data_IF_911679852426
#
_entry.id   IF_911679852426
#
_cell.length_a   1.000
_cell.length_b   1.000
_cell.length_c   1.000
_cell.angle_alpha   90.00
_cell.angle_beta   90.00
_cell.angle_gamma   90.00
#
_symmetry.space_group_name_H-M   'P 1'
#
loop_
_entity.id
_entity.type
_entity.pdbx_description
1 polymer ?
#
# COMPACT_ATOMS: atom_id res chain seq x y z
N UNK A 1 5.10 28.02 -11.54
CA UNK A 1 6.25 26.78 -11.39
C UNK A 1 6.41 26.65 -9.84
N UNK A 2 6.35 25.31 -9.84
CA UNK A 2 6.84 24.61 -8.32
C UNK A 2 7.93 23.77 -7.98
N UNK A 3 8.89 25.11 -7.72
CA UNK A 3 10.21 24.59 -7.59
C UNK A 3 10.59 22.88 -7.28
N UNK A 4 9.81 22.44 -6.60
CA UNK A 4 10.13 21.10 -6.07
C UNK A 4 9.40 19.82 -6.87
N UNK A 5 8.57 20.59 -8.08
CA UNK A 5 7.79 19.66 -9.13
C UNK A 5 9.53 19.53 -10.09
N UNK A 6 9.07 20.45 -10.46
CA UNK A 6 10.84 20.78 -11.63
C UNK A 6 11.86 19.96 -11.00
N UNK A 7 12.37 20.21 -9.29
CA UNK A 7 13.77 19.83 -8.81
C UNK A 7 12.93 17.82 -8.77
N UNK A 8 11.96 17.97 -8.41
CA UNK A 8 11.75 15.93 -8.77
C UNK A 8 12.17 15.54 -10.05
N UNK A 9 11.32 16.51 -10.65
CA UNK A 9 11.43 15.97 -12.56
C UNK A 9 13.00 15.73 -13.22
N UNK A 10 13.99 16.78 -12.62
CA UNK A 10 15.41 17.11 -12.83
C UNK A 10 16.29 15.78 -12.25
N UNK A 11 15.76 14.97 -11.04
CA UNK A 11 16.21 14.01 -10.73
C UNK A 11 15.81 12.82 -11.02
N UNK A 12 14.65 12.95 -11.32
CA UNK A 12 14.05 11.51 -12.24
C UNK A 12 14.92 11.59 -13.29
N UNK A 13 14.93 12.43 -14.33
CA UNK A 13 15.59 12.19 -15.59
C UNK A 13 17.14 11.99 -15.19
N UNK A 14 17.73 12.33 -14.75
CA UNK A 14 18.98 12.30 -14.44
C UNK A 14 19.29 10.58 -13.89
N UNK A 15 18.55 10.32 -12.89
CA UNK A 15 18.51 9.27 -13.08
C UNK A 15 18.16 8.02 -14.42
N UNK A 16 17.14 8.69 -14.94
CA UNK A 16 16.96 7.36 -16.14
C UNK A 16 18.22 7.42 -17.17
N UNK A 17 18.85 8.05 -17.38
CA UNK A 17 20.27 8.45 -17.78
C UNK A 17 21.14 7.88 -17.15
N UNK A 18 20.93 7.43 -15.81
CA UNK A 18 22.39 6.76 -15.10
C UNK A 18 23.27 7.75 -14.59
N UNK A 19 23.14 8.79 -14.48
CA UNK A 19 24.22 10.22 -14.19
C UNK A 19 24.34 10.29 -12.71
N UNK A 20 25.27 10.15 -12.09
CA UNK A 20 25.33 10.86 -10.39
C UNK A 20 24.96 12.29 -10.90
N UNK A 21 24.77 13.21 -9.12
CA UNK A 21 24.58 14.80 -9.57
C UNK A 21 26.01 15.47 -10.09
N UNK A 22 26.92 14.89 -9.35
CA UNK A 22 28.56 15.03 -10.04
C UNK A 22 28.59 15.31 -11.84
N UNK A 23 28.22 13.80 -12.15
CA UNK A 23 28.46 13.95 -13.41
C UNK A 23 27.56 14.58 -14.18
N UNK A 24 26.29 15.00 -14.07
CA UNK A 24 25.15 16.05 -14.74
C UNK A 24 25.97 17.07 -13.88
N UNK A 25 26.39 17.71 -13.18
CA UNK A 25 27.34 19.11 -12.46
C UNK A 25 28.18 19.66 -13.92
N UNK A 26 29.23 18.42 -13.74
CA UNK A 26 30.17 18.61 -14.77
C UNK A 26 29.84 18.80 -16.02
N UNK A 27 29.25 18.16 -16.66
CA UNK A 27 28.21 18.33 -18.10
C UNK A 27 27.58 19.62 -18.62
N UNK A 28 27.33 20.04 -16.82
CA UNK A 28 26.39 21.60 -17.34
C UNK A 28 27.44 22.94 -16.77
N UNK A 29 28.96 22.43 -16.45
CA UNK A 29 29.65 23.69 -15.88
C UNK A 29 28.97 23.80 -14.65
N UNK A 30 28.28 23.40 -13.60
CA UNK A 30 28.27 23.78 -12.58
C UNK A 30 28.41 22.70 -10.91
N UNK A 31 28.21 23.56 -10.24
CA UNK A 31 28.80 23.03 -8.75
C UNK A 31 27.71 21.40 -8.59
N UNK A 32 28.09 20.87 -7.92
CA UNK A 32 27.47 19.59 -7.67
C UNK A 32 26.25 19.60 -6.02
N UNK A 33 26.85 21.01 -5.64
CA UNK A 33 25.73 21.48 -4.77
C UNK A 33 24.54 22.45 -5.21
N UNK A 34 24.97 22.62 -6.48
CA UNK A 34 24.19 23.90 -7.34
C UNK A 34 22.64 22.20 -7.39
N UNK A 35 23.29 21.09 -8.36
CA UNK A 35 22.14 20.29 -8.72
C UNK A 35 21.56 19.33 -7.56
N UNK A 36 22.15 19.86 -6.20
CA UNK A 36 21.26 19.34 -5.27
C UNK A 36 20.00 20.21 -4.68
N UNK A 37 20.44 21.45 -5.10
CA UNK A 37 19.42 22.16 -5.06
C UNK A 37 18.37 22.58 -5.52
N UNK A 38 19.01 22.30 -6.34
CA UNK A 38 17.56 22.48 -7.81
C UNK A 38 16.92 21.18 -7.52
N UNK A 39 17.05 19.60 -7.26
CA UNK A 39 16.58 18.19 -7.34
C UNK A 39 15.95 18.54 -5.58
N UNK A 40 16.39 19.07 -4.88
CA UNK A 40 15.46 19.49 -3.64
C UNK A 40 14.23 20.62 -3.46
N UNK A 41 14.46 21.78 -4.61
CA UNK A 41 13.61 22.45 -5.08
C UNK A 41 14.02 23.73 -3.92
N UNK A 42 15.08 23.81 -3.49
CA UNK A 42 15.71 25.13 -3.17
C UNK A 42 16.17 26.19 -3.88
N UNK A 43 16.31 26.04 -4.95
CA UNK A 43 16.64 26.95 -5.99
C UNK A 43 16.30 26.03 -7.65
N UNK A 44 16.08 27.35 -8.38
CA UNK A 44 16.04 27.02 -9.89
C UNK A 44 17.23 27.08 -10.43
N UNK A 45 17.31 26.34 -11.80
CA UNK A 45 18.19 26.43 -12.66
C UNK A 45 17.54 28.05 -13.14
N UNK A 46 18.79 28.80 -13.94
CA UNK A 46 18.52 30.11 -14.81
C UNK A 46 18.42 29.31 -15.91
N UNK A 47 17.98 30.80 -16.66
CA UNK A 47 17.69 31.02 -17.96
C UNK A 47 19.06 30.15 -18.63
N UNK A 48 19.91 30.70 -18.53
CA UNK A 48 21.01 30.30 -19.20
C UNK A 48 21.66 29.47 -19.05
N UNK A 49 20.98 28.21 -18.30
CA UNK A 49 21.29 26.45 -18.18
C UNK A 49 20.05 25.80 -18.32
N UNK A 50 18.97 26.51 -18.88
CA UNK A 50 17.84 25.42 -18.67
C UNK A 50 17.72 24.87 -19.64
N UNK A 51 18.55 25.53 -20.95
CA UNK A 51 18.45 24.98 -22.41
C UNK A 51 20.05 23.66 -22.47
N UNK A 52 20.56 23.86 -21.87
CA UNK A 52 21.74 22.79 -21.67
C UNK A 52 21.35 21.67 -20.81
N UNK A 53 20.72 21.88 -19.78
CA UNK A 53 19.63 21.39 -19.01
C UNK A 53 18.78 20.27 -19.91
N UNK A 54 18.44 20.90 -20.54
CA UNK A 54 16.92 20.15 -21.17
C UNK A 54 17.98 19.31 -21.95
N UNK A 55 18.56 19.61 -23.10
CA UNK A 55 19.41 19.20 -23.98
C UNK A 55 19.93 17.75 -23.57
N UNK A 56 20.53 18.03 -22.07
CA UNK A 56 21.26 17.23 -21.60
C UNK A 56 20.76 15.84 -20.81
N UNK A 57 19.47 16.23 -20.51
CA UNK A 57 18.46 15.49 -19.72
C UNK A 57 17.55 15.13 -20.96
N UNK A 58 17.46 15.67 -22.36
CA UNK A 58 16.68 14.79 -23.52
C UNK A 58 14.83 15.15 -23.24
N UNK A 59 14.72 16.33 -22.51
CA UNK A 59 13.18 16.42 -22.41
C UNK A 59 13.22 18.20 -23.11
N UNK A 60 11.97 18.68 -23.26
CA UNK A 60 11.72 20.54 -23.60
C UNK A 60 11.39 21.32 -22.25
N UNK A 61 11.46 21.67 -22.71
CA UNK A 61 11.27 23.48 -21.95
C UNK A 61 9.83 23.25 -20.82
N UNK A 62 9.19 22.74 -21.56
CA UNK A 62 7.42 22.84 -21.33
C UNK A 62 7.71 22.03 -20.36
N UNK A 63 7.86 20.90 -20.85
CA UNK A 63 7.90 19.54 -19.66
C UNK A 63 8.71 19.55 -18.57
N UNK A 64 9.86 20.23 -18.75
CA UNK A 64 10.34 20.58 -17.48
C UNK A 64 9.98 21.81 -16.29
N UNK A 65 9.03 22.83 -17.01
CA UNK A 65 8.38 24.31 -16.64
C UNK A 65 7.22 23.18 -16.17
N UNK A 66 6.28 22.52 -16.53
CA UNK A 66 4.89 21.51 -16.22
C UNK A 66 4.74 21.12 -15.32
N UNK A 67 6.46 20.12 -14.76
CA UNK A 67 6.16 19.34 -14.25
C UNK A 67 5.42 18.03 -14.49
N UNK A 68 4.76 17.97 -15.23
CA UNK A 68 3.97 17.03 -15.78
C UNK A 68 4.67 15.89 -15.71
N UNK A 69 5.02 15.14 -14.70
CA UNK A 69 5.24 13.65 -14.93
C UNK A 69 4.35 12.88 -15.47
N UNK A 70 4.73 13.32 -17.02
CA UNK A 70 3.99 12.01 -17.81
C UNK A 70 4.46 11.04 -17.43
N UNK A 71 4.19 10.21 -17.11
CA UNK A 71 3.74 8.56 -16.41
C UNK A 71 4.51 7.92 -17.59
N UNK A 72 5.47 8.45 -18.76
CA UNK A 72 6.05 7.49 -19.40
C UNK A 72 7.78 7.89 -18.92
N UNK A 73 7.93 6.63 -18.28
CA UNK A 73 9.14 6.17 -18.41
C UNK A 73 10.60 6.11 -17.12
N UNK A 74 9.98 6.09 -15.15
CA UNK A 74 10.64 6.17 -14.55
C UNK A 74 9.91 5.79 -13.29
N UNK A 75 8.41 5.77 -13.81
CA UNK A 75 8.46 4.40 -12.13
C UNK A 75 8.89 3.39 -12.82
N UNK A 76 9.37 2.38 -11.85
CA UNK A 76 10.14 1.16 -11.68
C UNK A 76 8.97 0.68 -12.40
N UNK A 77 9.13 0.16 -13.55
CA UNK A 77 8.79 -0.90 -14.31
C UNK A 77 9.08 -2.13 -13.45
N UNK A 78 8.69 -3.01 -12.39
CA UNK A 78 8.44 -4.19 -11.77
C UNK A 78 7.65 -4.72 -13.36
N UNK A 79 7.89 -5.42 -13.76
CA UNK A 79 7.17 -6.39 -14.63
C UNK A 79 6.15 -6.12 -14.03
N UNK A 80 4.82 -6.10 -14.82
CA UNK A 80 3.14 -6.40 -14.43
C UNK A 80 3.05 -7.51 -13.65
N UNK A 81 4.05 -8.71 -14.23
CA UNK A 81 3.79 -9.81 -13.85
C UNK A 81 4.59 -9.77 -12.44
N UNK A 82 5.39 -9.19 -12.32
CA UNK A 82 5.97 -8.99 -10.81
C UNK A 82 4.99 -8.39 -9.85
N UNK A 83 4.85 -7.48 -10.44
CA UNK A 83 3.74 -6.55 -9.28
C UNK A 83 1.99 -7.12 -9.45
N UNK A 84 1.87 -8.59 -10.05
CA UNK A 84 1.05 -9.03 -9.90
C UNK A 84 1.05 -10.44 -9.30
N UNK A 85 2.40 -11.37 -8.99
CA UNK A 85 3.56 -12.17 -8.29
C UNK A 85 2.98 -11.53 -6.71
N UNK A 86 3.67 -10.22 -6.67
CA UNK A 86 3.29 -9.74 -4.78
C UNK A 86 2.06 -9.22 -4.63
N UNK A 87 1.58 -8.58 -5.29
CA UNK A 87 -0.28 -8.41 -4.69
C UNK A 87 -1.05 -9.92 -4.56
N UNK A 88 -0.72 -10.89 -5.94
CA UNK A 88 -0.83 -12.39 -5.59
C UNK A 88 -0.74 -13.15 -4.37
N UNK A 89 0.84 -12.80 -4.06
CA UNK A 89 1.26 -13.55 -2.85
C UNK A 89 1.17 -13.06 -1.33
N UNK A 90 0.64 -11.26 -1.02
CA UNK A 90 0.28 -10.63 -0.35
C UNK A 90 -1.41 -11.25 0.10
N UNK A 91 -2.51 -11.36 -0.96
CA UNK A 91 -3.42 -12.00 -0.95
C UNK A 91 -3.64 -13.55 -0.21
N UNK A 92 -2.67 -14.25 -0.81
CA UNK A 92 -2.55 -15.68 -0.19
C UNK A 92 -1.88 -15.27 0.63
N UNK A 93 -0.97 -14.78 1.28
CA UNK A 93 -1.22 -14.35 3.20
C UNK A 93 -1.93 -14.18 3.91
N UNK A 94 -2.88 -13.08 3.20
CA UNK A 94 -3.92 -12.47 3.76
C UNK A 94 -5.10 -13.62 4.32
N UNK A 95 -5.41 -14.61 2.97
CA UNK A 95 -6.05 -15.70 3.00
C UNK A 95 -5.83 -17.04 4.63
N UNK A 96 -4.37 -16.55 4.73
CA UNK A 96 -3.82 -17.79 4.98
C UNK A 96 -3.40 -17.66 6.30
N UNK A 97 -3.49 -16.37 6.64
CA UNK A 97 -3.34 -15.23 8.32
C UNK A 97 -4.70 -15.34 8.78
N UNK A 98 -5.79 -15.18 7.87
CA UNK A 98 -7.13 -15.54 8.08
C UNK A 98 -7.56 -16.89 8.56
N UNK A 99 -7.24 -18.20 7.87
CA UNK A 99 -7.31 -18.99 7.73
C UNK A 99 -6.89 -19.67 9.59
N UNK A 100 -5.68 -19.46 9.77
CA UNK A 100 -4.57 -19.28 10.83
C UNK A 100 -5.49 -18.86 12.18
N UNK A 101 -6.17 -17.67 12.00
CA UNK A 101 -6.50 -17.28 13.22
C UNK A 101 -7.99 -17.67 13.11
N UNK A 102 -8.60 -18.32 12.45
CA UNK A 102 -9.73 -18.91 12.33
C UNK A 102 -9.83 -20.38 13.37
N UNK A 103 -8.53 -21.08 12.86
CA UNK A 103 -8.18 -22.73 13.63
C UNK A 103 -7.65 -22.26 15.09
N UNK A 104 -7.04 -21.19 15.24
CA UNK A 104 -6.44 -20.56 16.58
C UNK A 104 -7.44 -20.31 17.70
N UNK A 105 -8.99 -20.02 16.89
CA UNK A 105 -10.05 -19.71 17.49
C UNK A 105 -10.80 -21.14 17.54
N UNK A 106 -10.86 -21.79 16.96
CA UNK A 106 -11.44 -23.04 16.99
C UNK A 106 -10.48 -23.91 18.29
N UNK A 107 -9.26 -24.13 18.47
CA UNK A 107 -8.55 -24.74 19.41
C UNK A 107 -8.63 -23.93 20.44
N UNK A 108 -8.44 -22.54 20.63
CA UNK A 108 -9.10 -21.89 21.70
C UNK A 108 -10.44 -22.42 22.72
N UNK A 109 -11.54 -22.20 21.35
CA UNK A 109 -12.69 -22.74 21.75
C UNK A 109 -13.06 -24.01 22.89
N UNK A 110 -12.27 -24.90 22.14
CA UNK A 110 -11.74 -26.66 22.22
C UNK A 110 -11.15 -27.10 23.45
N UNK A 111 -10.13 -25.97 23.70
CA UNK A 111 -9.13 -25.94 25.05
C UNK A 111 -9.99 -25.39 26.66
N UNK A 112 -10.79 -24.07 26.02
CA UNK A 112 -12.00 -23.56 27.08
C UNK A 112 -13.14 -24.80 27.35
N UNK A 113 -13.82 -25.30 26.10
CA UNK A 113 -14.29 -26.59 26.80
C UNK A 113 -14.04 -27.71 27.37
N UNK A 114 -12.71 -28.05 26.57
CA UNK A 114 -11.99 -29.26 27.54
C UNK A 114 -11.41 -28.81 29.11
N UNK A 115 -11.26 -27.43 29.01
CA UNK A 115 -10.92 -26.86 31.03
C UNK A 115 -12.23 -26.54 31.72
N UNK A 116 -13.21 -26.47 30.97
CA UNK A 116 -14.12 -26.14 31.68
C UNK A 116 -15.16 -27.72 32.21
N UNK A 117 -14.46 -28.83 31.86
CA UNK A 117 -14.44 -30.11 32.24
C UNK A 117 -13.56 -30.52 33.31
N UNK A 118 -12.57 -30.01 33.18
CA UNK A 118 -11.34 -30.24 34.18
C UNK A 118 -11.54 -29.31 35.47
N UNK A 119 -12.21 -28.11 35.48
CA UNK A 119 -11.91 -27.12 36.45
C UNK A 119 -13.25 -26.49 36.88
N UNK A 120 -14.34 -27.24 36.38
CA UNK A 120 -15.65 -26.38 36.35
C UNK A 120 -16.07 -27.14 37.43
N UNK A 121 -17.31 -26.35 38.55
CA UNK A 121 -17.99 -26.86 39.46
C UNK A 121 -18.91 -26.37 38.99
N UNK A 122 -20.57 -27.19 39.18
CA UNK A 122 -21.65 -26.70 38.45
C UNK A 122 -21.96 -25.48 37.96
N UNK A 123 -21.71 -24.28 38.70
CA UNK A 123 -21.76 -22.89 38.74
C UNK A 123 -20.91 -22.26 37.28
N UNK A 124 -19.62 -22.76 36.99
CA UNK A 124 -18.90 -22.68 35.56
C UNK A 124 -20.17 -23.02 34.65
N UNK A 125 -20.23 -24.39 34.82
CA UNK A 125 -21.05 -25.26 33.62
C UNK A 125 -22.55 -24.60 33.21
N UNK A 126 -22.97 -24.02 34.34
CA UNK A 126 -24.42 -23.99 33.88
C UNK A 126 -24.01 -22.01 33.52
N UNK A 127 -23.15 -21.54 33.86
CA UNK A 127 -22.83 -20.26 33.14
C UNK A 127 -22.77 -20.30 31.70
N UNK A 128 -21.78 -21.32 31.15
CA UNK A 128 -21.09 -21.49 29.89
C UNK A 128 -22.50 -22.43 28.99
N UNK A 129 -23.46 -22.69 29.90
CA UNK A 129 -24.50 -23.31 28.79
C UNK A 129 -25.40 -22.60 28.94
N UNK A 130 -25.44 -21.34 29.75
CA UNK A 130 -26.61 -20.54 29.85
C UNK A 130 -25.95 -19.26 28.28
N UNK A 131 -25.06 -18.93 28.21
CA UNK A 131 -24.16 -18.76 27.31
C UNK A 131 -24.79 -19.02 25.54
N UNK A 132 -24.19 -20.93 25.84
CA UNK A 132 -24.60 -21.58 24.67
C UNK A 132 -25.82 -21.55 23.84
N UNK A 133 -26.83 -21.26 24.94
CA UNK A 133 -28.17 -21.38 24.96
C UNK A 133 -28.38 -19.63 24.38
N UNK A 134 -27.93 -19.06 24.68
CA UNK A 134 -28.25 -17.75 24.34
C UNK A 134 -27.63 -17.51 23.08
N UNK A 135 -26.47 -17.99 22.13
CA UNK A 135 -26.67 -17.96 21.45
C UNK A 135 -27.32 -18.64 20.15
N UNK A 136 -27.97 -19.87 20.40
CA UNK A 136 -28.47 -20.46 19.83
C UNK A 136 -29.87 -20.12 19.39
N UNK A 137 -30.56 -19.33 20.39
CA UNK A 137 -31.60 -18.54 20.23
C UNK A 137 -31.86 -17.22 19.36
N UNK A 138 -30.41 -16.70 19.33
CA UNK A 138 -30.14 -15.71 18.43
C UNK A 138 -30.12 -15.90 17.21
N UNK A 139 -29.21 -17.05 16.87
CA UNK A 139 -29.46 -17.98 15.19
C UNK A 139 -30.73 -18.10 14.83
N UNK A 140 -31.24 -18.76 15.73
CA UNK A 140 -32.98 -19.30 16.00
C UNK A 140 -33.95 -17.62 15.22
N UNK A 141 -33.38 -16.83 16.21
CA UNK A 141 -34.39 -15.98 15.95
C UNK A 141 -33.99 -15.05 14.85
N UNK A 142 -33.24 -15.30 13.85
CA UNK A 142 -32.79 -14.78 12.49
C UNK A 142 -33.10 -15.85 11.44
N UNK A 143 -33.10 -16.37 11.69
CA UNK A 143 -33.11 -17.61 11.06
C UNK A 143 -35.10 -17.56 10.95
N UNK A 144 -35.72 -17.45 11.48
CA UNK A 144 -37.21 -17.05 11.77
C UNK A 144 -37.30 -15.74 10.63
N UNK A 145 -36.51 -14.61 11.14
CA UNK A 145 -36.93 -13.58 10.20
C UNK A 145 -36.78 -13.07 8.82
N UNK A 146 -35.63 -14.24 8.70
CA UNK A 146 -35.30 -14.62 6.97
C UNK A 146 -36.16 -15.43 6.22
N UNK A 147 -37.17 -16.40 6.77
CA UNK A 147 -38.56 -17.42 6.73
C UNK A 147 -39.35 -16.06 6.25
N UNK A 148 -39.99 -15.70 7.66
CA UNK A 148 -40.61 -14.81 7.39
C UNK A 148 -41.28 -14.03 6.05
N UNK A 149 -39.85 -12.79 5.94
CA UNK A 149 -39.39 -12.03 4.89
C UNK A 149 -39.55 -12.69 3.67
N UNK A 150 -39.25 -13.85 3.35
CA UNK A 150 -39.47 -14.70 2.21
C UNK A 150 -40.50 -15.11 1.53
N UNK A 151 -41.53 -15.45 2.84
CA UNK A 151 -42.91 -15.17 2.23
C UNK A 151 -44.06 -14.18 2.65
N UNK A 152 -43.35 -13.10 2.87
CA UNK A 152 -43.74 -11.64 2.68
C UNK A 152 -43.76 -11.52 1.36
N UNK A 153 -43.01 -11.25 0.52
CA UNK A 153 -42.51 -10.77 -0.50
C UNK A 153 -42.86 -11.53 -1.35
N UNK A 154 -44.14 -12.32 -1.61
CA UNK A 154 -44.61 -12.60 -2.58
C UNK A 154 -46.29 -12.42 -2.57
#
# INVERSE_FOLDING_TARGET
>A
MNQLVTGKFIALKRKQKNLTQEQLAEKLGVSNKTISKWETGKCMPDYSIVKSLCEELEVTVAELMDGEISEENSVRTYDDEQILDLLRRTQELEKQKNMLYGIMLIVMGIAVQALSYAIGGSDFKDFISGLLLGLSIGEMLVGVYVVGKSLAGR
#
